data_IF_209908263343
#
_entry.id   IF_209908263343
#
_cell.length_a   1.000
_cell.length_b   1.000
_cell.length_c   1.000
_cell.angle_alpha   90.00
_cell.angle_beta   90.00
_cell.angle_gamma   90.00
#
_symmetry.space_group_name_H-M   'P 1'
#
loop_
_entity.id
_entity.type
_entity.pdbx_description
1 polymer ?
#
# COMPACT_ATOMS: atom_id res chain seq x y z
N UNK A 1 18.99 24.98 -15.76
CA UNK A 1 17.97 24.83 -14.43
C UNK A 1 19.39 24.59 -13.71
N UNK A 2 19.00 25.52 -12.64
CA UNK A 2 19.89 25.64 -11.74
C UNK A 2 19.70 24.20 -10.75
N UNK A 3 20.30 22.93 -9.98
CA UNK A 3 20.30 22.05 -9.58
C UNK A 3 20.29 22.48 -7.97
N UNK A 4 19.34 22.42 -7.30
CA UNK A 4 19.02 22.78 -5.84
C UNK A 4 18.06 23.17 -5.59
N UNK A 5 17.14 22.32 -4.87
CA UNK A 5 16.13 22.54 -4.24
C UNK A 5 15.92 21.84 -2.96
N UNK A 6 16.15 22.76 -1.72
CA UNK A 6 16.34 21.74 -0.39
C UNK A 6 14.96 21.07 -0.11
N UNK A 7 15.51 19.81 0.11
CA UNK A 7 14.39 18.78 0.84
C UNK A 7 12.99 19.57 1.29
N UNK A 8 13.50 20.16 2.76
CA UNK A 8 12.54 21.17 2.84
C UNK A 8 11.57 22.20 2.52
N UNK A 9 11.10 22.33 1.05
CA UNK A 9 10.35 22.61 0.73
C UNK A 9 9.63 21.79 -0.12
N UNK A 10 9.88 20.37 -0.45
CA UNK A 10 8.61 19.61 -0.67
C UNK A 10 7.82 19.08 0.60
N UNK A 11 8.21 19.15 1.26
CA UNK A 11 7.35 19.07 2.79
C UNK A 11 6.34 20.37 3.16
N UNK A 12 6.57 21.53 3.02
CA UNK A 12 5.89 22.51 3.46
C UNK A 12 4.99 23.20 2.59
N UNK A 13 4.91 22.39 0.57
CA UNK A 13 3.76 22.89 -0.11
C UNK A 13 3.79 24.20 -0.93
N UNK A 14 4.69 25.05 -0.54
CA UNK A 14 4.60 26.32 -0.76
C UNK A 14 4.89 26.83 -2.47
N UNK A 15 5.29 25.93 -3.31
CA UNK A 15 4.81 25.75 -4.77
C UNK A 15 3.32 25.25 -5.53
N UNK A 16 3.31 26.39 -6.35
CA UNK A 16 1.80 25.85 -6.92
C UNK A 16 1.77 24.30 -7.61
N UNK A 17 2.99 23.82 -7.91
CA UNK A 17 3.24 22.48 -9.04
C UNK A 17 3.06 21.60 -7.29
N UNK A 18 3.37 22.18 -6.06
CA UNK A 18 3.49 20.84 -5.09
C UNK A 18 2.00 21.14 -4.49
N UNK A 19 1.31 21.94 -4.44
CA UNK A 19 -0.24 22.11 -4.29
C UNK A 19 -1.16 21.19 -5.02
N UNK A 20 -0.89 20.79 -6.19
CA UNK A 20 -1.66 20.13 -7.11
C UNK A 20 -1.00 18.93 -7.35
N UNK A 21 0.16 18.49 -6.89
CA UNK A 21 0.38 16.98 -6.16
C UNK A 21 -0.24 16.52 -4.66
N UNK A 22 -0.24 17.68 -4.28
CA UNK A 22 -0.73 17.57 -2.66
C UNK A 22 -2.31 17.30 -2.72
N UNK A 23 -3.43 18.33 -3.40
CA UNK A 23 -4.50 18.07 -3.83
C UNK A 23 -4.75 16.55 -4.79
N UNK A 24 -3.62 16.22 -5.66
CA UNK A 24 -4.40 14.97 -6.47
C UNK A 24 -3.78 13.77 -5.87
N UNK A 25 -2.87 13.68 -4.73
CA UNK A 25 -2.25 12.88 -4.14
C UNK A 25 -3.63 12.32 -2.67
N UNK A 26 -4.20 13.49 -2.08
CA UNK A 26 -5.39 13.69 -1.19
C UNK A 26 -6.07 12.43 -1.84
N UNK A 27 -6.78 13.14 -3.05
CA UNK A 27 -8.13 12.66 -3.34
C UNK A 27 -7.86 11.02 -3.92
N UNK A 28 -6.68 10.71 -4.21
CA UNK A 28 -6.34 9.19 -5.03
C UNK A 28 -6.06 8.62 -3.49
N UNK A 29 -5.76 8.89 -2.30
CA UNK A 29 -5.71 8.12 -1.28
C UNK A 29 -7.48 7.87 -0.48
N UNK A 30 -7.97 9.11 -0.80
CA UNK A 30 -9.45 8.94 -0.36
C UNK A 30 -10.06 8.21 -1.39
N UNK A 31 -10.16 7.95 -2.85
CA UNK A 31 -10.61 6.98 -3.72
C UNK A 31 -9.88 5.79 -3.49
N UNK A 32 -9.15 5.23 -3.04
CA UNK A 32 -8.40 3.91 -2.32
C UNK A 32 -8.81 3.46 -1.04
N UNK A 33 -9.46 4.59 0.11
CA UNK A 33 -9.96 3.86 0.96
C UNK A 33 -11.04 3.93 0.67
N UNK A 34 -12.07 4.45 0.08
CA UNK A 34 -13.31 3.97 0.07
C UNK A 34 -13.27 2.89 -1.39
N UNK A 35 -12.35 2.23 -1.92
CA UNK A 35 -12.28 1.23 -2.13
C UNK A 35 -11.91 0.19 -1.18
N UNK A 36 -10.98 0.15 -0.08
CA UNK A 36 -10.60 -0.50 0.89
C UNK A 36 -11.69 -0.82 1.49
N UNK A 37 -12.61 0.48 1.99
CA UNK A 37 -14.17 0.16 2.87
C UNK A 37 -15.33 -0.64 2.08
N UNK A 38 -15.22 -0.47 0.75
CA UNK A 38 -16.53 -0.93 -0.33
C UNK A 38 -16.00 -3.11 0.25
N UNK A 39 -14.51 -3.07 0.46
CA UNK A 39 -13.90 -4.75 0.06
C UNK A 39 -13.91 -5.07 1.32
N UNK A 40 -14.19 -4.25 2.71
CA UNK A 40 -14.11 -4.76 4.44
C UNK A 40 -15.07 -4.47 4.81
N UNK A 41 -16.05 -3.82 4.73
CA UNK A 41 -17.18 -3.51 5.28
C UNK A 41 -18.36 -3.97 4.70
N UNK A 42 -18.53 -4.11 3.93
CA UNK A 42 -20.14 -4.27 3.31
C UNK A 42 -20.38 -4.93 1.81
N UNK A 43 -19.29 -5.63 1.55
CA UNK A 43 -19.58 -6.33 0.05
C UNK A 43 -19.50 -8.20 0.40
N UNK A 44 -20.66 -8.35 -0.49
CA UNK A 44 -20.93 -9.72 -0.48
C UNK A 44 -19.69 -10.46 -1.64
N UNK A 45 -19.40 -11.39 -1.29
CA UNK A 45 -18.04 -11.92 -2.01
C UNK A 45 -18.65 -12.36 -3.29
N UNK A 46 -19.86 -12.28 -3.69
CA UNK A 46 -20.41 -12.80 -5.38
C UNK A 46 -20.23 -11.06 -5.84
N UNK A 47 -20.90 -10.56 -4.83
CA UNK A 47 -21.10 -9.05 -5.59
C UNK A 47 -19.72 -8.43 -5.85
N UNK A 48 -18.69 -8.67 -5.06
CA UNK A 48 -17.19 -7.99 -5.25
C UNK A 48 -16.56 -8.80 -5.87
N UNK A 49 -16.69 -9.93 -6.29
CA UNK A 49 -16.00 -10.90 -7.76
C UNK A 49 -16.85 -10.16 -9.34
N UNK A 50 -17.65 -10.28 -8.84
CA UNK A 50 -18.73 -9.55 -9.94
C UNK A 50 -18.01 -8.19 -10.26
N UNK A 51 -17.78 -7.11 -9.41
CA UNK A 51 -17.18 -5.89 -9.51
C UNK A 51 -15.94 -5.97 -9.72
N UNK A 52 -15.14 -6.84 -9.44
CA UNK A 52 -13.92 -6.48 -10.09
C UNK A 52 -13.30 -7.12 -11.31
N UNK A 53 -14.62 -8.31 -11.68
CA UNK A 53 -14.81 -8.73 -13.29
C UNK A 53 -14.66 -7.34 -13.78
N UNK A 54 -16.34 -6.42 -13.39
CA UNK A 54 -16.47 -5.47 -14.65
C UNK A 54 -15.32 -3.94 -14.70
N UNK A 55 -14.52 -4.15 -14.01
CA UNK A 55 -13.70 -3.22 -13.46
C UNK A 55 -12.45 -3.25 -14.55
N UNK A 56 -11.97 -4.99 -14.71
CA UNK A 56 -11.41 -5.62 -15.78
C UNK A 56 -11.84 -5.01 -17.11
N UNK A 57 -12.63 -4.91 -17.48
CA UNK A 57 -13.09 -3.92 -18.79
C UNK A 57 -13.06 -2.35 -18.99
N UNK A 58 -12.80 -1.86 -17.68
CA UNK A 58 -12.92 -0.36 -18.65
C UNK A 58 -11.29 0.11 -18.52
N UNK A 59 -11.54 0.71 -20.02
CA UNK A 59 -9.47 1.46 -20.37
C UNK A 59 -9.25 2.67 -20.18
N UNK A 60 -9.11 3.35 -19.06
CA UNK A 60 -9.06 4.33 -18.40
C UNK A 60 -7.78 4.75 -19.00
N UNK A 61 -6.57 3.94 -18.99
CA UNK A 61 -5.36 4.43 -19.10
C UNK A 61 -4.58 3.09 -19.31
N UNK A 62 -4.08 2.70 -20.42
CA UNK A 62 -3.57 1.31 -20.29
C UNK A 62 -2.47 0.41 -18.96
N UNK A 63 -1.40 1.49 -18.84
CA UNK A 63 -1.10 1.64 -17.33
C UNK A 63 -1.98 1.43 -16.15
N UNK A 64 -2.77 2.59 -15.91
CA UNK A 64 -3.54 2.71 -14.57
C UNK A 64 -4.84 1.59 -14.84
N UNK A 65 -5.06 0.78 -15.58
CA UNK A 65 -5.72 -0.62 -15.63
C UNK A 65 -4.88 -1.58 -15.52
N UNK A 66 -3.94 -1.86 -15.94
CA UNK A 66 -3.28 -3.03 -15.33
C UNK A 66 -2.82 -2.95 -13.59
N UNK A 67 -2.99 -1.88 -12.62
CA UNK A 67 -3.30 -1.78 -11.63
C UNK A 67 -4.03 -1.31 -10.41
N UNK A 68 -4.70 -0.97 -11.21
CA UNK A 68 -6.34 -0.56 -10.42
C UNK A 68 -6.68 -2.14 -10.49
N UNK A 69 -6.29 -3.22 -11.75
CA UNK A 69 -6.71 -4.76 -11.45
C UNK A 69 -6.09 -5.37 -10.65
N UNK A 70 -4.97 -4.93 -10.75
CA UNK A 70 -4.20 -6.15 -9.33
C UNK A 70 -4.53 -5.54 -8.00
N UNK A 71 -4.92 -4.31 -7.57
CA UNK A 71 -5.20 -3.66 -6.99
C UNK A 71 -6.52 -4.58 -6.10
N UNK A 72 -7.67 -4.74 -7.09
CA UNK A 72 -8.71 -5.83 -7.10
C UNK A 72 -8.70 -6.60 -6.75
N UNK A 73 -7.61 -7.52 -7.06
CA UNK A 73 -7.32 -9.15 -7.18
C UNK A 73 -6.60 -9.16 -6.19
N UNK A 74 -6.37 -8.49 -5.62
CA UNK A 74 -5.64 -8.47 -4.02
C UNK A 74 -6.29 -8.08 -3.08
N UNK A 75 -7.42 -7.19 -2.86
CA UNK A 75 -8.21 -7.29 -2.29
C UNK A 75 -9.38 -8.61 -2.39
N UNK A 76 -9.84 -9.10 -3.30
CA UNK A 76 -9.91 -10.24 -3.55
C UNK A 76 -9.55 -11.36 -2.99
N UNK A 77 -8.49 -11.63 -2.57
CA UNK A 77 -7.38 -12.39 -1.78
C UNK A 77 -7.80 -12.40 -0.49
N UNK A 78 -7.70 -11.34 0.29
CA UNK A 78 -7.91 -10.72 1.69
C UNK A 78 -9.47 -11.12 1.91
N UNK A 79 -10.51 -10.80 1.45
CA UNK A 79 -11.85 -11.18 1.10
C UNK A 79 -11.97 -12.65 1.48
N UNK A 80 -11.47 -13.41 0.01
CA UNK A 80 -11.45 -14.48 0.47
C UNK A 80 -10.92 -15.34 1.97
N UNK A 81 -9.64 -15.08 2.09
CA UNK A 81 -9.18 -15.03 3.19
C UNK A 81 -9.85 -14.98 4.75
N UNK A 82 -10.19 -13.56 4.55
CA UNK A 82 -11.71 -13.48 5.68
C UNK A 82 -12.68 -14.16 5.46
N UNK A 83 -13.26 -14.17 4.91
CA UNK A 83 -14.42 -15.75 4.22
C UNK A 83 -14.38 -16.50 4.69
N UNK A 84 -12.94 -17.46 4.35
CA UNK A 84 -12.51 -18.74 5.08
C UNK A 84 -12.05 -18.79 6.24
N UNK A 85 -11.51 -17.85 7.02
CA UNK A 85 -10.47 -18.00 8.09
C UNK A 85 -9.70 -18.34 8.14
N UNK A 86 -9.06 -18.37 6.68
CA UNK A 86 -7.96 -19.00 6.18
C UNK A 86 -6.87 -17.94 7.13
N UNK A 87 -5.48 -18.37 7.41
CA UNK A 87 -4.54 -17.34 8.37
C UNK A 87 -2.91 -17.77 7.02
N UNK A 88 -2.80 -16.43 6.50
CA UNK A 88 -1.64 -16.56 5.44
C UNK A 88 -0.38 -16.83 6.48
N UNK A 89 0.56 -16.86 5.79
CA UNK A 89 2.09 -16.61 6.50
C UNK A 89 2.59 -15.17 6.41
N UNK A 90 3.27 -14.83 7.38
CA UNK A 90 3.71 -13.05 6.83
C UNK A 90 4.14 -13.63 5.37
N UNK A 91 5.43 -13.87 4.76
CA UNK A 91 5.54 -13.74 3.48
C UNK A 91 4.12 -14.10 2.37
N UNK A 92 3.52 -14.30 2.96
CA UNK A 92 2.11 -14.67 1.45
C UNK A 92 1.36 -13.35 2.04
N UNK A 93 1.29 -12.99 3.21
CA UNK A 93 0.33 -11.86 3.50
C UNK A 93 1.28 -10.57 2.89
N UNK A 94 2.43 -10.24 3.15
CA UNK A 94 3.23 -9.29 2.76
C UNK A 94 3.08 -9.07 1.08
N UNK A 95 3.44 -10.50 0.55
CA UNK A 95 3.46 -10.42 -1.04
C UNK A 95 1.44 -9.90 -1.83
N UNK A 96 0.93 -10.11 -0.80
CA UNK A 96 -0.09 -9.89 -1.49
C UNK A 96 -0.36 -7.89 -1.00
N UNK A 97 -0.75 -7.81 0.88
CA UNK A 97 -1.17 -7.03 1.32
C UNK A 97 0.05 -5.40 0.82
N UNK A 98 1.20 -5.25 0.19
CA UNK A 98 2.10 -4.31 -0.16
C UNK A 98 1.16 -3.57 -1.51
N UNK A 99 0.53 -4.28 -1.97
CA UNK A 99 -0.39 -3.69 -3.27
C UNK A 99 -1.78 -3.17 -2.51
N UNK A 100 -2.47 -3.63 -1.68
CA UNK A 100 -3.50 -2.96 -1.35
C UNK A 100 -3.30 -1.53 -0.15
N UNK A 101 -1.94 -1.73 0.32
CA UNK A 101 -1.74 -0.44 1.17
C UNK A 101 -1.74 1.04 0.51
N UNK A 102 -2.34 0.72 -0.64
CA UNK A 102 -2.02 2.12 -1.74
C UNK A 102 -0.71 1.92 -2.39
N UNK A 103 -0.15 1.34 -1.74
CA UNK A 103 1.69 1.95 -2.52
C UNK A 103 1.93 2.34 -3.56
N UNK A 104 2.04 1.37 -4.40
CA UNK A 104 2.42 1.51 -5.75
C UNK A 104 1.89 2.56 -6.67
N UNK A 105 0.60 2.23 -6.26
CA UNK A 105 -0.33 3.49 -7.14
C UNK A 105 -0.22 5.22 -6.46
N UNK A 106 0.45 5.29 -5.06
CA UNK A 106 1.10 6.47 -5.04
C UNK A 106 2.29 7.05 -5.84
N UNK A 107 3.02 5.82 -6.04
CA UNK A 107 4.25 5.79 -6.64
C UNK A 107 3.89 6.46 -7.82
N UNK A 108 3.13 5.69 -8.29
CA UNK A 108 2.80 5.86 -9.74
C UNK A 108 2.38 7.61 -10.43
N UNK A 109 1.05 7.52 -8.96
CA UNK A 109 0.59 9.31 -9.28
C UNK A 109 2.08 10.06 -9.11
N UNK A 110 2.74 10.14 -8.41
CA UNK A 110 4.11 10.88 -7.68
C UNK A 110 5.12 11.38 -8.66
N UNK A 111 5.01 10.05 -9.58
CA UNK A 111 5.92 10.30 -10.44
C UNK A 111 5.64 10.80 -12.12
N UNK A 112 4.41 10.34 -12.16
CA UNK A 112 3.17 11.31 -13.31
C UNK A 112 3.62 12.58 -12.79
N UNK A 113 3.10 13.32 -11.74
CA UNK A 113 2.96 14.84 -11.44
C UNK A 113 4.63 15.58 -11.35
N UNK A 114 5.21 14.56 -11.34
CA UNK A 114 7.00 15.41 -10.94
C UNK A 114 7.64 15.07 -12.15
N UNK A 115 7.43 14.00 -12.92
CA UNK A 115 8.57 13.93 -13.84
C UNK A 115 7.93 15.04 -14.73
N UNK A 116 8.99 16.18 -15.97
CA UNK A 116 8.05 16.66 -17.11
C UNK A 116 9.81 16.95 -17.93
N UNK A 117 9.60 16.02 -18.89
CA UNK A 117 8.89 14.94 -19.60
C UNK A 117 9.07 13.68 -18.85
N UNK A 118 7.65 12.95 -18.63
CA UNK A 118 7.72 11.74 -18.32
C UNK A 118 8.63 10.64 -19.39
N UNK A 119 9.28 9.18 -18.21
CA UNK A 119 9.91 8.74 -19.52
C UNK A 119 9.64 7.09 -18.93
N UNK A 120 9.73 6.37 -20.28
CA UNK A 120 8.99 5.05 -20.31
C UNK A 120 9.98 4.11 -19.69
N UNK A 121 10.71 4.38 -19.55
CA UNK A 121 11.42 2.91 -18.67
C UNK A 121 11.36 3.55 -17.21
N UNK A 122 11.20 4.65 -16.63
CA UNK A 122 10.84 5.31 -15.23
C UNK A 122 9.66 4.21 -14.99
N UNK A 123 8.76 4.38 -15.74
CA UNK A 123 7.41 4.38 -15.80
C UNK A 123 7.64 2.55 -15.51
N UNK A 124 7.65 2.12 -16.43
CA UNK A 124 7.85 0.05 -16.53
C UNK A 124 8.69 -0.32 -15.24
N UNK A 125 9.79 0.40 -14.40
CA UNK A 125 10.39 0.26 -13.38
C UNK A 125 9.32 0.31 -12.15
N UNK A 126 8.54 1.10 -12.08
CA UNK A 126 7.33 1.06 -11.31
C UNK A 126 6.35 0.25 -11.50
N UNK A 127 6.03 -0.25 -12.64
CA UNK A 127 5.31 -0.65 -13.18
C UNK A 127 5.42 -2.72 -12.82
N UNK A 128 6.86 -2.63 -12.95
CA UNK A 128 7.26 -4.09 -12.36
C UNK A 128 7.77 -4.57 -10.95
N UNK A 129 7.46 -3.39 -10.07
CA UNK A 129 7.17 -3.31 -8.86
C UNK A 129 8.77 -4.04 -8.22
N UNK A 130 9.77 -3.51 -8.85
CA UNK A 130 10.83 -3.40 -8.58
C UNK A 130 11.65 -3.47 -6.86
N UNK A 131 12.82 -4.40 -6.44
CA UNK A 131 12.69 -5.03 -4.92
C UNK A 131 12.66 -3.56 -4.65
N UNK A 132 13.10 -2.51 -4.65
CA UNK A 132 13.54 -1.30 -3.60
C UNK A 132 11.58 -1.23 -3.34
N UNK A 133 10.92 -1.17 -4.68
CA UNK A 133 9.64 -0.11 -4.04
C UNK A 133 8.80 -1.45 -3.56
N UNK A 134 9.00 -2.48 -3.72
CA UNK A 134 8.14 -3.61 -3.04
C UNK A 134 8.54 -3.66 -1.83
N UNK A 135 9.65 -3.61 -1.34
CA UNK A 135 10.34 -3.41 0.14
C UNK A 135 9.83 -2.01 1.02
N UNK A 136 10.16 -1.02 -0.04
CA UNK A 136 9.48 0.38 0.85
C UNK A 136 7.86 0.06 1.19
N UNK A 137 7.03 -0.26 0.52
CA UNK A 137 5.83 -0.98 0.87
C UNK A 137 5.30 -1.77 1.64
N UNK A 138 6.56 -2.98 1.94
CA UNK A 138 6.17 -3.43 2.83
C UNK A 138 6.51 -3.16 4.03
N UNK A 139 7.54 -2.51 4.40
CA UNK A 139 7.52 -1.98 5.57
C UNK A 139 6.53 -0.81 5.80
N UNK A 140 6.09 0.01 4.72
CA UNK A 140 4.67 1.02 4.87
C UNK A 140 3.54 0.13 5.65
N UNK A 141 3.17 -1.04 4.53
CA UNK A 141 1.89 -1.84 5.23
C UNK A 141 2.73 -2.24 6.76
N UNK A 142 3.97 -2.73 7.06
CA UNK A 142 4.22 -3.29 8.58
C UNK A 142 4.01 -2.08 9.09
N UNK A 143 4.57 -0.82 9.38
CA UNK A 143 3.86 -0.10 9.94
C UNK A 143 2.62 0.61 9.90
N UNK A 144 1.76 0.33 9.16
CA UNK A 144 0.38 1.02 9.26
C UNK A 144 -0.45 -0.28 10.20
N UNK A 145 -0.26 -1.56 9.86
CA UNK A 145 -0.83 -2.51 10.50
C UNK A 145 -0.58 -2.77 11.92
N UNK A 146 0.94 -2.00 12.50
CA UNK A 146 1.04 -1.65 13.87
C UNK A 146 0.35 -1.14 14.65
N UNK A 147 0.01 0.74 13.64
CA UNK A 147 -0.85 1.33 13.95
C UNK A 147 -2.75 1.03 14.37
N UNK A 148 -3.05 -0.08 13.43
CA UNK A 148 -3.67 -0.61 13.15
C UNK A 148 -4.53 -1.82 14.04
N UNK A 149 -3.67 -2.69 13.83
CA UNK A 149 -3.79 -4.10 14.74
C UNK A 149 -4.72 -4.54 15.70
N UNK A 150 -4.48 -3.63 16.86
CA UNK A 150 -5.70 -3.94 18.11
C UNK A 150 -7.02 -3.32 17.80
N UNK A 151 -7.89 -1.98 16.92
CA UNK A 151 -9.07 -2.12 16.83
C UNK A 151 -8.98 -2.92 15.63
N UNK A 152 -8.62 -3.34 14.36
CA UNK A 152 -9.07 -4.59 13.43
C UNK A 152 -9.41 -6.21 13.99
N UNK A 153 -8.27 -6.41 15.44
CA UNK A 153 -8.30 -7.78 15.20
C UNK A 153 -9.58 -7.82 16.68
N UNK A 154 -10.09 -6.83 16.89
CA UNK A 154 -11.69 -6.63 17.94
C UNK A 154 -12.73 -6.42 16.54
N UNK A 155 -12.50 -6.36 15.39
CA UNK A 155 -13.83 -6.57 14.32
C UNK A 155 -13.93 -7.73 14.05
N UNK A 156 -12.62 -8.50 14.37
CA UNK A 156 -12.72 -9.76 13.54
C UNK A 156 -11.92 -10.25 12.41
N UNK A 157 -11.30 -8.88 11.89
CA UNK A 157 -10.34 -8.72 10.91
C UNK A 157 -9.97 -9.85 10.32
N UNK A 158 -9.35 -10.40 9.25
CA UNK A 158 -8.02 -11.00 8.31
C UNK A 158 -7.04 -10.84 9.45
N UNK A 159 -5.84 -11.49 9.87
CA UNK A 159 -4.87 -11.08 10.51
C UNK A 159 -3.80 -10.37 9.82
N UNK A 160 -3.54 -9.71 10.70
CA UNK A 160 -2.60 -8.61 9.83
C UNK A 160 -1.36 -9.12 10.19
N UNK A 161 -0.09 -8.45 9.09
CA UNK A 161 1.31 -8.77 9.68
C UNK A 161 1.64 -8.77 10.91
N UNK A 162 1.63 -8.51 12.19
CA UNK A 162 1.65 -8.50 13.45
C UNK A 162 1.14 -10.11 14.06
N UNK A 163 -0.13 -10.66 13.58
CA UNK A 163 -0.64 -11.72 13.89
C UNK A 163 -0.07 -12.82 13.11
N UNK A 164 -0.01 -12.44 11.25
CA UNK A 164 1.21 -13.27 10.95
C UNK A 164 2.75 -13.84 11.20
N UNK A 165 2.83 -12.70 11.76
CA UNK A 165 4.61 -12.90 12.36
C UNK A 165 4.19 -14.14 13.63
N UNK A 166 3.36 -13.44 14.82
CA UNK A 166 3.43 -14.12 15.70
C UNK A 166 2.93 -15.65 15.59
N UNK A 167 2.54 -16.21 14.83
CA UNK A 167 1.92 -17.43 14.16
C UNK A 167 3.41 -17.93 13.37
N UNK A 168 4.11 -17.27 12.57
CA UNK A 168 4.79 -18.07 11.92
C UNK A 168 6.30 -18.29 13.06
N UNK A 169 6.60 -17.25 13.64
CA UNK A 169 7.59 -17.24 14.63
C UNK A 169 7.32 -17.81 16.22
N UNK A 170 6.17 -17.90 16.26
CA UNK A 170 5.42 -19.04 17.72
C UNK A 170 5.70 -17.82 18.91
N UNK A 171 5.84 -16.49 18.73
CA UNK A 171 5.98 -15.34 19.53
C UNK A 171 4.97 -14.80 20.02
N UNK A 172 5.10 -14.14 21.19
CA UNK A 172 4.11 -13.39 21.89
C UNK A 172 3.75 -11.99 21.08
N UNK A 173 2.42 -11.08 21.44
CA UNK A 173 2.28 -10.08 20.52
C UNK A 173 3.41 -8.95 20.58
N UNK A 174 3.71 -9.04 22.51
CA UNK A 174 4.78 -8.12 23.08
C UNK A 174 6.09 -8.48 22.33
N UNK A 175 6.21 -9.55 22.17
CA UNK A 175 8.11 -9.84 21.53
C UNK A 175 7.82 -9.49 20.12
N UNK A 176 6.71 -9.21 19.61
CA UNK A 176 6.14 -8.97 18.00
C UNK A 176 6.53 -7.25 18.12
N UNK A 177 6.23 -6.68 18.69
CA UNK A 177 5.94 -4.91 19.00
C UNK A 177 7.83 -4.12 19.73
N UNK A 178 7.97 -5.20 20.47
CA UNK A 178 9.90 -5.08 20.78
C UNK A 178 10.44 -5.16 19.60
N UNK A 179 10.10 -6.44 18.72
CA UNK A 179 11.26 -6.60 17.80
C UNK A 179 10.69 -4.92 16.33
N UNK A 180 10.04 -5.06 16.17
CA UNK A 180 9.38 -3.87 14.96
C UNK A 180 10.06 -2.79 15.44
N UNK A 181 9.77 -2.45 16.89
CA UNK A 181 10.40 -0.91 17.59
C UNK A 181 11.69 -1.08 17.38
N UNK A 182 12.43 -2.33 17.66
CA UNK A 182 14.07 -2.28 17.50
C UNK A 182 14.10 -1.71 16.09
N UNK A 183 13.46 -2.70 14.57
CA UNK A 183 13.76 -2.62 13.73
C UNK A 183 13.65 -1.38 13.11
N UNK A 184 12.04 -0.23 13.34
CA UNK A 184 12.21 0.54 13.30
C UNK A 184 13.43 2.16 13.89
N UNK A 185 13.88 1.43 14.71
CA UNK A 185 14.73 2.37 15.71
C UNK A 185 16.02 2.30 14.85
N UNK A 186 16.75 1.48 14.73
CA UNK A 186 17.83 1.30 13.61
C UNK A 186 17.40 1.38 12.27
N UNK A 187 16.47 1.73 11.62
CA UNK A 187 16.09 2.43 10.50
C UNK A 187 16.45 4.12 10.45
N UNK A 188 15.35 4.83 11.12
CA UNK A 188 15.51 5.88 11.79
C UNK A 188 17.04 6.34 12.15
N UNK A 189 17.80 5.50 12.78
CA UNK A 189 19.36 5.77 12.77
C UNK A 189 20.39 5.70 11.35
N UNK A 190 19.77 5.01 10.39
CA UNK A 190 20.54 4.57 9.26
C UNK A 190 20.08 6.07 7.96
N UNK A 191 19.17 6.25 7.93
CA UNK A 191 18.33 7.69 7.56
C UNK A 191 18.54 8.89 7.94
N UNK A 192 19.46 8.98 9.27
CA UNK A 192 19.58 9.87 9.55
C UNK A 192 21.37 10.46 9.56
N UNK A 193 21.87 9.65 8.67
CA UNK A 193 23.10 9.94 8.58
C UNK A 193 23.54 10.31 7.34
#
# INVERSE_FOLDING_TARGET
MPIGMPLGRLVTGTLPSTQIWQRTMAKSVELIGMYDDVYDVDGKLDELELFTEVNHNIDILPHQGKWINDLFKRYLVELRWYHSGYQPTLEEYLRNTFVTVAGPIVALYAYIYIANPINKEDLEFIEDFSDIIRLAYEIFRISDDYGTCGPEQAKGDVPSSVQCYMSDAGVSEGVSYERAHEEFDEEEMVANK
#
